data_IF_636127601312
#
_entry.id   IF_636127601312
#
_cell.length_a   1.000
_cell.length_b   1.000
_cell.length_c   1.000
_cell.angle_alpha   90.00
_cell.angle_beta   90.00
_cell.angle_gamma   90.00
#
_symmetry.space_group_name_H-M   'P 1'
#
loop_
_entity.id
_entity.type
_entity.pdbx_description
1 polymer ?
#
# COMPACT_ATOMS: atom_id res chain seq x y z
N UNK A 1 3.37 53.98 80.11
CA UNK A 1 3.32 53.11 78.89
C UNK A 1 2.32 53.68 77.64
N UNK A 2 2.47 54.24 76.34
CA UNK A 2 1.05 54.79 75.54
C UNK A 2 1.28 53.39 74.63
N UNK A 3 0.28 52.20 74.31
CA UNK A 3 0.37 51.59 73.26
C UNK A 3 -0.29 52.60 71.82
N UNK A 4 0.70 52.51 70.86
CA UNK A 4 0.28 53.06 69.49
C UNK A 4 -0.93 52.32 69.25
N UNK A 5 -1.36 52.77 68.27
CA UNK A 5 -2.40 52.47 67.43
C UNK A 5 -1.72 51.69 66.65
N UNK A 6 -2.36 50.01 66.16
CA UNK A 6 -2.22 49.41 65.29
C UNK A 6 -2.14 49.50 64.03
N UNK A 7 -1.44 50.24 63.18
CA UNK A 7 -1.63 50.21 61.73
C UNK A 7 -2.15 49.38 61.27
N UNK A 8 -3.34 49.81 60.12
CA UNK A 8 -4.35 48.97 59.34
C UNK A 8 -3.37 47.57 58.51
N UNK A 9 -4.17 46.47 58.72
CA UNK A 9 -4.00 44.95 58.21
C UNK A 9 -5.23 44.81 56.64
N UNK A 10 -5.90 46.08 56.55
CA UNK A 10 -6.49 45.66 55.47
C UNK A 10 -6.31 45.62 53.82
N UNK A 11 -5.01 45.94 53.31
CA UNK A 11 -4.61 45.63 52.37
C UNK A 11 -4.08 44.11 52.14
N UNK A 12 -3.34 43.74 52.70
CA UNK A 12 -2.79 42.22 52.75
C UNK A 12 -3.86 41.13 52.48
N UNK A 13 -4.81 41.20 53.29
CA UNK A 13 -6.52 40.35 52.64
C UNK A 13 -6.53 40.44 51.19
N UNK A 14 -6.64 41.25 50.83
CA UNK A 14 -6.87 41.44 49.46
C UNK A 14 -5.74 40.89 48.62
N UNK A 15 -4.76 41.41 48.84
CA UNK A 15 -3.74 40.56 48.03
C UNK A 15 -3.56 38.90 48.24
N UNK A 16 -3.77 38.26 50.32
CA UNK A 16 -4.12 36.93 49.53
C UNK A 16 -5.02 35.95 48.96
N UNK A 17 -6.05 37.48 48.91
CA UNK A 17 -7.20 36.62 48.01
C UNK A 17 -7.12 36.49 46.73
N UNK A 18 -6.53 37.64 46.09
CA UNK A 18 -6.19 37.87 44.81
C UNK A 18 -4.82 36.54 44.08
N UNK A 19 -3.83 36.40 45.09
CA UNK A 19 -2.90 35.34 45.10
C UNK A 19 -4.20 33.90 45.10
N UNK A 20 -4.59 33.65 46.19
CA UNK A 20 -5.40 32.31 46.25
C UNK A 20 -6.37 32.33 44.66
N UNK A 21 -6.55 33.03 44.14
CA UNK A 21 -7.86 33.42 43.31
C UNK A 21 -7.10 32.95 42.24
N UNK A 22 -5.95 33.54 41.70
CA UNK A 22 -4.89 33.31 40.54
C UNK A 22 -4.46 32.23 40.08
N UNK A 23 -4.18 31.46 41.73
CA UNK A 23 -4.08 29.90 41.87
C UNK A 23 -4.96 29.05 41.24
N UNK A 24 -6.18 29.45 41.80
CA UNK A 24 -7.50 28.89 41.65
C UNK A 24 -7.90 28.47 40.04
N UNK A 25 -7.51 30.01 39.44
CA UNK A 25 -8.13 30.27 37.97
C UNK A 25 -6.93 29.21 37.13
N UNK A 26 -5.74 29.25 37.66
CA UNK A 26 -4.47 28.35 37.00
C UNK A 26 -4.46 27.18 36.95
N UNK A 27 -5.01 26.46 38.04
CA UNK A 27 -5.50 25.04 38.09
C UNK A 27 -6.48 25.16 37.41
N UNK A 28 -8.13 25.82 37.52
CA UNK A 28 -8.85 25.30 36.46
C UNK A 28 -8.60 25.51 35.18
N UNK A 29 -8.20 26.54 34.83
CA UNK A 29 -7.70 26.49 33.45
C UNK A 29 -7.06 25.39 33.06
N UNK A 30 -6.22 24.93 33.47
CA UNK A 30 -5.06 23.15 33.37
C UNK A 30 -6.13 22.20 33.16
N UNK A 31 -6.52 22.10 33.84
CA UNK A 31 -7.70 20.95 34.24
C UNK A 31 -8.94 21.15 33.02
N UNK A 32 -9.61 22.75 32.67
CA UNK A 32 -10.27 22.42 31.67
C UNK A 32 -9.76 21.87 30.51
N UNK A 33 -8.07 22.50 29.96
CA UNK A 33 -7.66 22.53 28.91
C UNK A 33 -7.00 20.69 28.58
N UNK A 34 -6.94 20.22 29.78
CA UNK A 34 -6.74 18.72 29.77
C UNK A 34 -7.91 17.51 29.73
N UNK A 35 -9.17 18.04 30.07
CA UNK A 35 -10.37 17.52 30.25
C UNK A 35 -10.75 17.58 28.43
N UNK A 36 -10.63 18.86 27.45
CA UNK A 36 -11.23 18.88 26.43
C UNK A 36 -10.18 18.23 25.70
N UNK A 37 -9.15 17.78 25.98
CA UNK A 37 -8.11 17.02 24.95
C UNK A 37 -8.31 15.60 25.41
N UNK A 38 -8.56 15.18 26.38
CA UNK A 38 -9.25 13.38 26.60
C UNK A 38 -10.54 13.35 26.30
N UNK A 39 -11.32 14.79 25.79
CA UNK A 39 -12.42 14.19 25.18
C UNK A 39 -12.05 13.87 23.57
N UNK A 40 -11.76 14.86 23.27
CA UNK A 40 -11.22 14.66 21.72
C UNK A 40 -10.33 13.36 21.70
N UNK A 41 -9.47 13.18 22.24
CA UNK A 41 -9.22 11.70 22.09
C UNK A 41 -10.12 10.52 22.34
N UNK A 42 -10.85 10.69 23.50
CA UNK A 42 -12.20 9.09 23.95
C UNK A 42 -12.73 9.62 22.37
N UNK A 43 -13.18 11.20 21.68
CA UNK A 43 -13.79 10.48 20.61
C UNK A 43 -13.30 10.23 19.04
N UNK A 44 -12.00 10.47 18.87
CA UNK A 44 -11.23 10.32 18.20
C UNK A 44 -10.91 8.40 18.23
N UNK A 45 -10.83 8.42 19.16
CA UNK A 45 -10.72 6.61 19.43
C UNK A 45 -12.00 5.84 19.34
N UNK A 46 -13.04 6.06 19.78
CA UNK A 46 -14.56 5.60 19.68
C UNK A 46 -15.09 5.48 17.94
N UNK A 47 -14.58 7.13 17.14
CA UNK A 47 -14.66 7.00 15.65
C UNK A 47 -13.73 5.56 14.94
N UNK A 48 -12.34 6.06 15.50
CA UNK A 48 -11.45 5.08 14.50
C UNK A 48 -11.48 3.62 15.02
N UNK A 49 -12.20 3.45 16.18
CA UNK A 49 -12.71 1.94 16.24
C UNK A 49 -14.02 1.79 15.70
N UNK A 50 -15.07 2.48 15.27
CA UNK A 50 -16.28 2.20 14.49
C UNK A 50 -15.71 1.91 13.16
N UNK A 51 -15.17 3.13 12.76
CA UNK A 51 -14.55 2.49 11.26
C UNK A 51 -14.03 1.10 10.71
N UNK A 52 -13.06 0.56 11.90
CA UNK A 52 -12.06 -0.10 11.60
C UNK A 52 -13.18 -1.60 11.85
N UNK A 53 -14.13 -1.40 12.39
CA UNK A 53 -15.74 -2.46 12.57
C UNK A 53 -16.23 -2.54 11.60
N UNK A 54 -16.43 -1.24 10.89
CA UNK A 54 -17.32 -0.83 9.85
C UNK A 54 -16.64 -1.77 8.17
N UNK A 55 -15.63 -1.13 8.28
CA UNK A 55 -14.33 -1.62 7.11
C UNK A 55 -14.09 -3.20 7.38
N UNK A 56 -14.02 -3.64 8.85
CA UNK A 56 -14.18 -5.43 9.12
C UNK A 56 -15.43 -5.73 8.73
N UNK A 57 -16.79 -5.15 8.68
CA UNK A 57 -17.95 -5.43 8.20
C UNK A 57 -18.06 -5.26 6.76
N UNK A 58 -17.43 -4.84 6.17
CA UNK A 58 -17.42 -4.11 4.60
C UNK A 58 -16.17 -6.02 3.89
N UNK A 59 -15.25 -6.23 4.56
CA UNK A 59 -14.29 -7.22 3.85
C UNK A 59 -15.53 -8.52 4.19
N UNK A 60 -15.69 -8.92 5.31
CA UNK A 60 -16.72 -9.70 5.38
C UNK A 60 -18.05 -9.72 4.16
N UNK A 61 -18.45 -8.56 4.19
CA UNK A 61 -19.56 -8.44 3.03
C UNK A 61 -19.14 -8.91 1.48
N UNK A 62 -18.09 -8.18 1.18
CA UNK A 62 -17.48 -8.58 -0.04
C UNK A 62 -17.19 -10.36 0.07
N UNK A 63 -16.82 -10.64 1.00
CA UNK A 63 -16.66 -11.89 1.11
C UNK A 63 -17.96 -13.01 0.66
N UNK A 64 -19.10 -12.63 1.00
CA UNK A 64 -20.36 -12.94 1.05
C UNK A 64 -20.35 -12.47 -0.87
N UNK A 65 -20.33 -11.40 -1.26
CA UNK A 65 -20.82 -11.32 -2.89
C UNK A 65 -20.25 -12.47 -3.20
N UNK A 66 -18.60 -13.14 -2.99
CA UNK A 66 -17.78 -13.72 -3.71
C UNK A 66 -18.17 -15.10 -3.50
N UNK A 67 -18.73 -15.38 -2.82
CA UNK A 67 -19.64 -16.59 -2.51
C UNK A 67 -20.72 -16.87 -2.58
N UNK A 68 -21.09 -16.00 -3.25
CA UNK A 68 -22.51 -16.10 -4.08
C UNK A 68 -22.56 -15.95 -5.20
N UNK A 69 -21.57 -16.17 -6.25
CA UNK A 69 -20.94 -16.05 -7.60
C UNK A 69 -20.88 -17.91 -7.22
N UNK A 70 -21.78 -18.43 -8.30
CA UNK A 70 -21.34 -19.85 -8.54
C UNK A 70 -21.07 -20.10 -10.50
N UNK A 71 -21.07 -19.14 -10.45
CA UNK A 71 -20.81 -19.60 -12.40
C UNK A 71 -19.18 -20.05 -12.27
N UNK A 72 -18.62 -20.11 -13.86
CA UNK A 72 -17.49 -20.67 -14.07
C UNK A 72 -16.24 -19.56 -14.68
N UNK A 73 -16.73 -18.50 -14.21
CA UNK A 73 -15.92 -17.52 -15.12
C UNK A 73 -15.89 -15.83 -14.21
N UNK A 74 -14.33 -15.28 -13.68
CA UNK A 74 -14.75 -14.47 -13.67
C UNK A 74 -15.05 -13.13 -14.30
N UNK A 75 -15.69 -12.29 -14.63
CA UNK A 75 -15.35 -10.80 -15.48
C UNK A 75 -16.33 -9.49 -14.60
N UNK A 76 -15.90 -8.12 -15.69
CA UNK A 76 -16.57 -6.74 -15.42
C UNK A 76 -17.85 -6.54 -15.25
N UNK A 77 -18.57 -7.88 -15.77
CA UNK A 77 -20.13 -7.70 -15.84
C UNK A 77 -21.01 -8.09 -14.30
N UNK A 78 -19.99 -8.68 -13.29
CA UNK A 78 -20.52 -9.31 -12.51
C UNK A 78 -20.81 -8.52 -11.54
N UNK A 79 -21.37 -9.00 -10.54
CA UNK A 79 -22.23 -8.42 -9.45
C UNK A 79 -20.85 -7.18 -8.13
N UNK A 80 -19.84 -9.05 -8.11
CA UNK A 80 -18.97 -8.36 -6.88
C UNK A 80 -17.82 -7.43 -7.91
N UNK A 81 -17.86 -7.27 -8.98
CA UNK A 81 -16.95 -6.24 -10.07
C UNK A 81 -17.51 -4.75 -10.17
N UNK A 82 -19.17 -4.66 -9.97
CA UNK A 82 -19.72 -3.53 -9.81
C UNK A 82 -19.81 -2.71 -8.32
N UNK A 83 -19.73 -3.34 -7.32
CA UNK A 83 -18.84 -2.90 -5.95
C UNK A 83 -20.60 -2.43 -5.31
N UNK A 84 -20.32 -2.27 -3.97
CA UNK A 84 -21.70 -1.27 -3.33
C UNK A 84 -21.23 0.09 -3.19
N UNK A 85 -21.71 0.77 -3.51
CA UNK A 85 -21.22 2.09 -2.92
C UNK A 85 -22.54 2.65 -1.78
N UNK A 86 -21.58 3.64 -0.70
CA UNK A 86 -22.73 4.24 -0.34
C UNK A 86 -23.98 3.40 0.83
N UNK A 87 -23.44 2.47 1.06
CA UNK A 87 -24.53 1.63 2.11
C UNK A 87 -24.60 1.79 3.63
N UNK A 88 -25.69 2.68 4.05
CA UNK A 88 -25.60 3.07 5.29
C UNK A 88 -25.73 2.14 6.26
N UNK A 89 -24.51 1.75 7.34
CA UNK A 89 -24.49 0.97 8.29
C UNK A 89 -24.68 2.28 9.66
N UNK A 90 -25.69 1.73 10.35
CA UNK A 90 -25.76 2.51 11.38
C UNK A 90 -25.49 4.40 11.17
N UNK A 91 -24.29 4.96 11.46
CA UNK A 91 -24.91 6.52 11.22
C UNK A 91 -23.05 6.91 10.64
N UNK A 92 -22.94 5.56 9.64
CA UNK A 92 -21.68 5.99 9.06
C UNK A 92 -22.20 5.24 7.20
N UNK A 93 -21.66 5.37 6.31
CA UNK A 93 -21.54 4.91 4.85
C UNK A 93 -20.10 3.67 4.20
N UNK A 94 -20.79 2.58 3.84
CA UNK A 94 -19.91 1.80 3.12
C UNK A 94 -20.11 1.94 1.93
N UNK A 95 -18.77 1.84 1.47
CA UNK A 95 -18.23 1.61 -0.03
C UNK A 95 -17.51 0.26 0.06
N UNK A 96 -17.70 -0.40 -0.68
CA UNK A 96 -17.09 -1.86 -0.76
C UNK A 96 -16.41 -1.82 -2.66
N UNK A 97 -15.50 -1.80 -2.99
CA UNK A 97 -15.10 -1.71 -4.49
C UNK A 97 -13.96 -3.62 -4.49
N UNK A 98 -14.37 -4.44 -5.13
CA UNK A 98 -13.72 -5.72 -5.03
C UNK A 98 -12.92 -5.62 -6.72
N UNK A 99 -11.79 -5.79 -7.17
CA UNK A 99 -11.14 -5.97 -8.22
C UNK A 99 -10.20 -7.23 -8.27
N UNK A 100 -10.82 -7.79 -9.31
CA UNK A 100 -9.67 -8.84 -9.73
C UNK A 100 -8.23 -8.90 -10.34
N UNK A 101 -7.13 -9.30 -9.57
CA UNK A 101 -5.70 -8.97 -9.41
C UNK A 101 -5.35 -10.49 -11.17
N UNK A 102 -6.00 -10.95 -11.20
CA UNK A 102 -5.48 -12.06 -11.95
C UNK A 102 -5.47 -11.42 -13.22
N UNK A 103 -6.18 -10.67 -13.78
CA UNK A 103 -5.98 -9.62 -15.29
C UNK A 103 -4.88 -9.43 -14.74
N UNK A 104 -4.13 -9.61 -14.34
CA UNK A 104 -2.55 -8.70 -14.53
C UNK A 104 -1.65 -9.47 -14.43
N UNK A 105 -0.45 -9.01 -14.86
CA UNK A 105 0.42 -10.15 -14.85
C UNK A 105 1.21 -10.03 -13.42
N UNK A 106 1.25 -11.36 -12.88
CA UNK A 106 1.86 -11.79 -11.81
C UNK A 106 3.34 -11.58 -12.15
N UNK A 107 4.38 -10.74 -11.03
CA UNK A 107 5.40 -10.53 -11.13
C UNK A 107 6.38 -11.38 -10.33
N UNK A 108 5.68 -12.36 -9.70
CA UNK A 108 6.07 -13.69 -8.95
C UNK A 108 6.12 -14.75 -9.43
N UNK A 109 5.68 -14.68 -11.02
CA UNK A 109 5.37 -15.94 -11.63
C UNK A 109 6.84 -15.78 -12.42
N UNK A 110 7.06 -14.50 -12.85
CA UNK A 110 8.71 -14.74 -13.61
C UNK A 110 9.44 -15.40 -13.27
N UNK A 111 10.07 -15.95 -12.36
CA UNK A 111 10.96 -16.74 -12.08
C UNK A 111 10.40 -18.24 -10.77
N UNK A 112 10.55 -19.10 -11.47
CA UNK A 112 10.37 -20.71 -10.01
C UNK A 112 11.95 -20.85 -9.81
N UNK A 113 11.67 -20.82 -8.58
CA UNK A 113 13.05 -21.26 -7.81
C UNK A 113 14.41 -19.94 -8.45
N UNK A 114 15.08 -20.91 -8.99
CA UNK A 114 16.44 -19.79 -9.80
C UNK A 114 16.16 -20.12 -11.60
N UNK A 115 15.00 -20.39 -12.24
CA UNK A 115 14.56 -20.07 -13.36
C UNK A 115 13.43 -19.44 -13.98
N UNK A 116 13.98 -18.33 -14.75
CA UNK A 116 13.15 -17.62 -15.31
C UNK A 116 12.23 -17.94 -16.34
N UNK A 117 10.96 -17.67 -16.37
CA UNK A 117 10.09 -18.31 -17.35
C UNK A 117 9.72 -17.57 -18.36
N UNK A 118 10.01 -18.28 -19.59
CA UNK A 118 10.53 -17.77 -21.23
C UNK A 118 9.29 -16.78 -21.23
N UNK A 119 8.05 -17.34 -21.02
CA UNK A 119 6.30 -16.84 -21.56
C UNK A 119 6.42 -15.94 -20.72
N UNK A 120 6.81 -15.64 -19.56
CA UNK A 120 6.53 -14.54 -18.17
C UNK A 120 7.52 -13.33 -18.86
N UNK A 121 8.75 -13.84 -18.84
CA UNK A 121 9.75 -12.60 -19.37
C UNK A 121 9.75 -11.98 -20.65
N UNK A 122 9.04 -12.92 -21.81
CA UNK A 122 8.58 -12.11 -22.99
C UNK A 122 7.37 -11.15 -22.77
N UNK A 123 6.41 -11.59 -22.27
CA UNK A 123 4.92 -10.75 -21.72
C UNK A 123 5.37 -9.72 -20.94
N UNK A 124 6.43 -9.37 -19.72
CA UNK A 124 6.97 -8.43 -19.03
C UNK A 124 7.59 -7.32 -20.32
N UNK A 125 8.71 -7.83 -21.10
CA UNK A 125 8.93 -6.96 -21.97
C UNK A 125 7.95 -6.80 -23.12
N UNK A 126 7.71 -6.89 -23.39
CA UNK A 126 6.34 -6.57 -24.27
C UNK A 126 5.29 -5.53 -23.32
N UNK A 127 5.22 -5.78 -22.30
CA UNK A 127 4.11 -5.02 -21.81
C UNK A 127 5.31 -3.67 -21.36
N UNK A 128 6.70 -3.48 -21.21
CA UNK A 128 7.31 -2.34 -21.29
C UNK A 128 7.90 -1.66 -21.90
N UNK A 129 7.46 -2.48 -23.56
CA UNK A 129 7.70 -2.09 -24.71
C UNK A 129 6.30 -1.35 -24.83
N UNK A 130 5.05 -1.74 -25.16
CA UNK A 130 4.12 -0.97 -24.98
C UNK A 130 3.36 0.33 -23.94
N UNK A 131 4.19 -0.01 -22.71
CA UNK A 131 4.16 1.16 -22.11
C UNK A 131 5.31 2.49 -22.00
N UNK A 132 6.18 2.20 -23.51
CA UNK A 132 7.33 3.22 -23.89
C UNK A 132 8.01 3.16 -22.82
N UNK A 133 8.74 1.97 -21.54
CA UNK A 133 10.00 1.91 -20.87
C UNK A 133 11.29 1.97 -21.47
N UNK A 134 11.95 2.92 -21.80
CA UNK A 134 13.28 2.86 -22.68
C UNK A 134 14.23 1.47 -21.56
N UNK A 135 13.77 1.81 -20.33
CA UNK A 135 15.12 0.40 -20.05
C UNK A 135 14.06 -0.13 -19.14
N UNK A 136 13.01 -0.93 -20.11
CA UNK A 136 12.61 -1.92 -20.18
C UNK A 136 13.04 -3.41 -20.12
N UNK A 137 14.31 -4.01 -20.69
CA UNK A 137 14.65 -5.12 -20.76
C UNK A 137 15.45 -4.71 -19.26
N UNK A 138 16.07 -3.94 -18.99
CA UNK A 138 17.10 -4.03 -17.47
C UNK A 138 15.90 -3.87 -16.35
N UNK A 139 14.58 -3.49 -16.70
CA UNK A 139 13.69 -3.94 -15.66
C UNK A 139 13.10 -4.84 -15.18
N UNK A 140 12.91 -5.93 -16.45
CA UNK A 140 12.78 -7.42 -16.11
C UNK A 140 14.56 -8.22 -15.90
N UNK A 141 15.19 -8.01 -16.23
CA UNK A 141 16.69 -8.00 -15.42
C UNK A 141 16.70 -8.03 -13.99
N UNK A 142 16.30 -6.65 -13.71
CA UNK A 142 16.42 -6.77 -12.35
C UNK A 142 15.67 -7.12 -11.30
N UNK A 143 14.23 -7.46 -11.82
CA UNK A 143 13.28 -8.14 -11.38
C UNK A 143 13.83 -9.60 -11.26
N UNK A 144 14.43 -10.60 -12.65
CA UNK A 144 14.76 -11.82 -12.35
C UNK A 144 15.57 -12.04 -11.27
N UNK A 145 16.76 -11.30 -10.63
CA UNK A 145 18.07 -11.09 -9.60
C UNK A 145 17.28 -10.69 -8.59
N UNK A 146 16.15 -10.07 -8.25
CA UNK A 146 15.57 -9.68 -7.12
C UNK A 146 14.76 -10.84 -6.75
N UNK A 147 13.88 -11.83 -7.55
CA UNK A 147 12.87 -12.97 -7.37
C UNK A 147 13.67 -14.12 -7.01
N UNK A 148 15.01 -14.67 -7.95
CA UNK A 148 15.57 -15.79 -8.06
C UNK A 148 16.53 -15.88 -6.32
N UNK A 149 16.99 -17.26 -6.46
CA UNK A 149 17.28 -17.27 -4.95
C UNK A 149 18.49 -17.30 -4.52
N UNK A 150 19.58 -16.92 -5.67
CA UNK A 150 20.57 -17.18 -5.90
C UNK A 150 21.54 -15.69 -5.37
N UNK A 151 22.81 -15.14 -6.16
CA UNK A 151 23.35 -14.21 -6.07
C UNK A 151 24.38 -13.82 -7.78
N UNK A 152 23.75 -14.38 -8.43
CA UNK A 152 24.52 -14.26 -10.01
C UNK A 152 23.70 -13.37 -10.68
N UNK A 153 24.08 -12.44 -11.22
CA UNK A 153 23.71 -11.24 -11.60
C UNK A 153 23.34 -11.79 -13.00
N UNK A 154 21.86 -11.90 -13.69
CA UNK A 154 21.48 -12.13 -14.55
C UNK A 154 22.05 -11.42 -16.02
N UNK A 155 23.05 -11.85 -16.80
CA UNK A 155 23.45 -11.48 -18.20
C UNK A 155 22.87 -12.71 -19.17
N UNK A 156 21.73 -12.19 -19.83
CA UNK A 156 21.32 -13.10 -20.80
C UNK A 156 20.59 -12.01 -21.87
N UNK A 157 21.03 -12.10 -23.43
CA UNK A 157 20.36 -11.50 -24.47
C UNK A 157 20.67 -9.82 -24.32
N UNK A 158 21.83 -9.53 -23.92
CA UNK A 158 22.26 -8.17 -23.40
C UNK A 158 21.31 -7.37 -22.57
N UNK A 159 20.43 -8.07 -21.32
CA UNK A 159 20.00 -7.56 -20.33
C UNK A 159 20.88 -7.90 -19.45
N UNK A 160 21.05 -6.87 -18.72
CA UNK A 160 21.50 -6.97 -17.14
C UNK A 160 21.01 -6.68 -16.12
N UNK A 161 21.05 -7.70 -15.18
CA UNK A 161 20.35 -7.82 -14.13
C UNK A 161 21.09 -6.62 -12.84
N UNK A 162 20.55 -6.90 -11.68
CA UNK A 162 21.04 -6.20 -10.46
C UNK A 162 20.76 -6.88 -9.33
N UNK A 163 22.01 -7.28 -8.85
CA UNK A 163 22.31 -8.19 -7.62
C UNK A 163 22.03 -7.58 -6.61
N UNK A 164 22.72 -8.79 -4.95
CA UNK A 164 22.61 -7.63 -3.76
C UNK A 164 23.83 -7.08 -3.67
N UNK A 165 24.86 -7.33 -4.54
CA UNK A 165 26.12 -6.47 -4.73
C UNK A 165 26.19 -4.73 -5.05
N UNK A 166 24.87 -4.61 -5.77
CA UNK A 166 24.44 -3.70 -6.04
C UNK A 166 24.06 -2.57 -4.81
N UNK A 167 22.61 -3.50 -4.66
CA UNK A 167 21.70 -2.53 -3.47
C UNK A 167 22.93 -2.15 -2.34
N UNK A 168 24.10 -3.25 -1.98
CA UNK A 168 24.27 -2.69 -0.88
C UNK A 168 25.39 -1.51 -0.61
N UNK A 169 25.40 -0.81 -2.87
CA UNK A 169 26.66 0.58 -2.75
C UNK A 169 25.23 1.35 -2.21
N UNK A 170 24.12 1.48 -1.73
CA UNK A 170 23.08 2.12 -1.79
C UNK A 170 23.07 2.88 -0.29
N UNK A 171 22.46 4.27 -0.32
CA UNK A 171 22.23 5.15 0.91
C UNK A 171 21.08 4.96 1.26
N UNK A 172 20.42 4.02 2.16
CA UNK A 172 20.47 2.94 2.73
C UNK A 172 20.60 2.08 1.81
N UNK A 173 21.93 1.37 2.76
CA UNK A 173 21.72 0.22 1.72
C UNK A 173 21.37 -1.42 2.29
N UNK A 174 21.08 -2.41 1.12
CA UNK A 174 20.03 -3.39 1.52
C UNK A 174 20.40 -4.24 0.50
N UNK A 175 20.21 -5.54 1.01
CA UNK A 175 20.45 -6.37 -0.27
C UNK A 175 19.05 -6.68 -1.03
N UNK A 176 19.31 -7.17 -2.26
CA UNK A 176 17.62 -7.69 -2.97
C UNK A 176 17.36 -8.82 -2.18
N UNK A 177 16.21 -9.18 -2.21
CA UNK A 177 14.99 -10.70 -1.73
C UNK A 177 15.38 -12.17 -1.95
N UNK A 178 15.78 -12.03 -2.88
CA UNK A 178 16.10 -13.38 -3.71
C UNK A 178 14.98 -14.60 -3.06
N UNK A 179 14.11 -13.84 -4.30
CA UNK A 179 12.58 -14.68 -3.51
C UNK A 179 11.19 -13.34 -3.54
N UNK A 180 10.50 -14.26 -4.01
CA UNK A 180 9.06 -13.70 -3.82
C UNK A 180 8.36 -12.33 -3.39
N UNK A 181 8.05 -11.20 -4.30
CA UNK A 181 7.97 -9.84 -3.58
C UNK A 181 6.87 -10.04 -2.73
N UNK A 182 6.82 -9.69 -1.46
CA UNK A 182 6.32 -9.95 -0.47
C UNK A 182 4.88 -8.46 -0.46
N UNK A 183 5.25 -7.26 -0.86
CA UNK A 183 4.49 -6.03 -0.78
C UNK A 183 4.62 -5.34 -2.48
N UNK A 184 3.57 -4.95 -2.91
CA UNK A 184 3.76 -4.31 -3.87
C UNK A 184 4.59 -3.00 -4.01
N UNK A 185 5.12 -2.07 -2.93
CA UNK A 185 5.61 -1.30 -2.37
C UNK A 185 7.43 -1.75 -2.27
N UNK A 186 8.11 -3.12 -2.72
CA UNK A 186 9.03 -3.24 -2.79
C UNK A 186 9.79 -3.27 -4.24
N UNK A 187 8.70 -2.95 -4.81
CA UNK A 187 9.41 -2.28 -6.47
C UNK A 187 10.15 -1.38 -6.49
N UNK A 188 9.65 -0.58 -5.45
CA UNK A 188 10.64 1.00 -5.16
C UNK A 188 12.18 0.46 -5.08
N UNK A 189 12.59 -0.64 -3.97
CA UNK A 189 13.63 -1.01 -3.78
C UNK A 189 14.34 -1.80 -5.19
N UNK A 190 13.56 -2.09 -6.12
CA UNK A 190 14.69 -2.89 -7.83
C UNK A 190 14.75 -1.77 -7.96
N UNK A 191 15.84 -1.80 -8.96
CA UNK A 191 16.49 -1.23 -9.76
C UNK A 191 15.51 -0.24 -10.98
N UNK A 192 15.59 0.52 -11.25
CA UNK A 192 15.22 1.36 -12.62
C UNK A 192 13.88 1.84 -12.17
N UNK A 193 13.13 1.15 -11.37
CA UNK A 193 11.74 0.96 -10.23
C UNK A 193 11.16 2.68 -9.92
N UNK A 194 11.18 3.68 -10.64
CA UNK A 194 11.04 5.15 -9.75
C UNK A 194 9.61 4.94 -9.50
N UNK A 195 9.19 5.98 -8.65
CA UNK A 195 7.77 5.91 -8.50
C UNK A 195 6.93 6.18 -9.61
N UNK A 196 7.26 6.80 -10.90
CA UNK A 196 6.17 6.60 -12.00
C UNK A 196 6.23 5.74 -12.62
N UNK A 197 7.30 5.06 -12.84
CA UNK A 197 7.74 3.82 -13.51
C UNK A 197 6.21 2.33 -12.85
N UNK A 198 6.58 2.85 -11.32
CA UNK A 198 5.58 1.75 -10.40
C UNK A 198 3.98 2.26 -10.36
N UNK A 199 3.81 3.91 -10.76
CA UNK A 199 2.64 4.01 -10.87
C UNK A 199 1.93 4.01 -12.10
N UNK A 200 2.61 3.66 -13.30
CA UNK A 200 2.20 2.88 -14.93
C UNK A 200 1.88 1.99 -14.67
N UNK A 201 2.64 1.03 -14.04
CA UNK A 201 2.75 -0.57 -13.80
C UNK A 201 1.91 -0.96 -12.01
N UNK A 202 1.59 -0.02 -11.87
CA UNK A 202 0.40 -0.36 -10.84
C UNK A 202 -1.20 -1.30 -11.38
N UNK A 203 -1.86 -1.08 -12.40
CA UNK A 203 -2.97 -0.97 -12.74
C UNK A 203 -2.40 -2.51 -13.66
N UNK A 204 -1.23 -2.75 -14.05
CA UNK A 204 -0.81 -4.03 -15.11
C UNK A 204 -0.62 -4.65 -14.44
N UNK A 205 0.08 -4.82 -13.39
CA UNK A 205 0.46 -5.80 -12.62
C UNK A 205 0.39 -6.36 -11.58
N UNK A 206 0.40 -7.26 -10.58
CA UNK A 206 0.46 -7.78 -9.34
C UNK A 206 0.97 -8.56 -8.78
N UNK A 207 1.41 -8.60 -7.39
CA UNK A 207 2.55 -9.75 -6.97
C UNK A 207 1.48 -11.37 -6.54
N UNK A 208 0.31 -11.38 -6.85
CA UNK A 208 -0.27 -12.54 -6.56
C UNK A 208 -0.41 -13.10 -7.55
N UNK A 209 -1.33 -14.48 -7.41
CA UNK A 209 -1.59 -15.03 -8.54
C UNK A 209 -0.29 -16.01 -9.23
N UNK A 210 -0.72 -17.09 -10.11
CA UNK A 210 -0.03 -17.09 -11.46
C UNK A 210 0.84 -16.72 -12.54
N UNK A 211 0.94 -17.86 -13.32
CA UNK A 211 1.19 -17.36 -15.11
C UNK A 211 -0.10 -16.76 -15.62
N UNK A 212 -1.16 -17.47 -14.85
CA UNK A 212 -2.22 -17.21 -16.01
C UNK A 212 -2.75 -15.72 -15.84
N UNK A 213 -3.32 -15.52 -16.84
CA UNK A 213 -4.13 -14.19 -16.56
C UNK A 213 -5.64 -14.36 -17.23
N UNK A 214 -6.39 -13.66 -16.21
CA UNK A 214 -8.00 -13.34 -16.81
C UNK A 214 -8.25 -12.67 -17.67
N UNK A 215 -9.02 -12.80 -18.83
CA UNK A 215 -9.00 -11.81 -20.53
C UNK A 215 -10.38 -11.21 -19.91
N UNK A 216 -11.01 -11.04 -19.35
CA UNK A 216 -12.29 -11.03 -18.96
C UNK A 216 -12.23 -9.48 -18.45
N UNK A 217 -11.17 -9.30 -17.33
CA UNK A 217 -10.82 -8.69 -16.31
C UNK A 217 -9.52 -7.29 -16.79
N UNK A 218 -8.73 -8.23 -17.82
CA UNK A 218 -6.70 -7.69 -18.37
C UNK A 218 -7.55 -6.05 -18.54
N UNK A 219 -6.65 -5.37 -18.61
CA UNK A 219 -6.01 -4.36 -19.12
C UNK A 219 -6.20 -4.23 -20.78
N UNK A 220 -6.22 -3.58 -21.81
CA UNK A 220 -5.69 -3.60 -23.07
C UNK A 220 -4.30 -4.06 -23.45
N UNK A 221 -3.24 -3.53 -22.56
CA UNK A 221 -2.05 -3.59 -22.85
C UNK A 221 -1.93 -5.17 -22.38
N UNK A 222 -1.99 -5.31 -21.12
CA UNK A 222 -1.81 -7.15 -20.79
C UNK A 222 -1.82 -7.84 -21.37
N UNK A 223 -3.70 -7.83 -21.84
CA UNK A 223 -4.01 -8.67 -23.66
C UNK A 223 -3.18 -8.46 -24.44
N UNK A 224 -2.61 -7.24 -25.27
CA UNK A 224 -1.45 -7.38 -26.03
C UNK A 224 0.03 -7.99 -26.04
N UNK A 225 0.13 -8.38 -24.74
CA UNK A 225 1.28 -9.05 -23.93
C UNK A 225 1.00 -10.35 -24.67
N UNK A 226 0.03 -11.25 -24.42
CA UNK A 226 -0.44 -11.69 -24.57
C UNK A 226 -0.75 -13.11 -26.04
N UNK A 227 -0.51 -11.96 -27.10
CA UNK A 227 0.12 -12.24 -28.47
C UNK A 227 0.95 -12.86 -28.90
N UNK A 228 1.27 -13.93 -29.55
CA UNK A 228 2.27 -15.11 -29.72
C UNK A 228 2.15 -14.53 -31.18
N UNK A 229 3.32 -14.25 -31.80
CA UNK A 229 3.51 -14.31 -33.40
C UNK A 229 4.02 -15.98 -33.27
N UNK A 230 3.57 -16.94 -34.02
CA UNK A 230 3.62 -18.12 -34.50
C UNK A 230 5.69 -18.36 -35.44
N UNK A 231 6.39 -17.38 -35.72
CA UNK A 231 6.75 -17.23 -36.79
C UNK A 231 8.72 -17.50 -36.06
N UNK A 232 8.67 -16.87 -34.76
CA UNK A 232 9.64 -17.36 -33.55
C UNK A 232 9.84 -18.06 -33.03
N UNK A 233 8.98 -19.73 -33.79
CA UNK A 233 9.27 -20.53 -33.53
C UNK A 233 10.59 -21.82 -34.48
N UNK A 234 10.69 -20.98 -35.13
CA UNK A 234 11.55 -21.76 -36.09
C UNK A 234 13.36 -21.51 -35.52
N UNK A 235 13.72 -21.16 -34.72
CA UNK A 235 14.82 -20.62 -34.48
C UNK A 235 15.34 -21.03 -32.77
N UNK A 236 14.78 -21.80 -32.61
CA UNK A 236 15.66 -23.32 -31.34
C UNK A 236 15.72 -24.50 -31.64
#
# INVERSE_FOLDING_TARGET
MKAGPLRQERGMVLLLVLVVMALLSALLSDFAFSTLVDLRLAETFRDRSRAYYLARGGIRAGQMILQEDQNNYDGRDEMWSQGVANFPVGEGFLTIDITDQDGRLAINSLVIGNNPQSVQKERFLRLFEILEFPDGPDLVAALIDWIDIDNEEYVQDGLLGAESNEYLSRDPSYSARNGPLKSFEELSLVRGFTPEVVAQLKPHVTIYGDSGVNLNTATPEVIATLYFDEEDRITL
#
